data_IF_626071337796
#
_entry.id   IF_626071337796
#
_cell.length_a   1.000
_cell.length_b   1.000
_cell.length_c   1.000
_cell.angle_alpha   90.00
_cell.angle_beta   90.00
_cell.angle_gamma   90.00
#
_symmetry.space_group_name_H-M   'P 1'
#
loop_
_entity.id
_entity.type
_entity.pdbx_description
1 polymer ?
#
# COMPACT_ATOMS: atom_id res chain seq x y z
N UNK A 1 5.29 8.93 -2.26
CA UNK A 1 5.82 10.12 -1.06
C UNK A 1 8.00 10.25 -0.58
N UNK A 2 7.99 11.41 -0.55
CA UNK A 2 9.51 11.12 -0.36
C UNK A 2 9.23 11.72 1.43
N UNK A 3 10.53 10.80 2.54
CA UNK A 3 10.19 11.12 3.68
C UNK A 3 10.72 12.33 4.20
N UNK A 4 11.36 13.34 3.51
CA UNK A 4 11.65 14.72 3.62
C UNK A 4 9.97 15.46 3.45
N UNK A 5 9.37 15.15 2.94
CA UNK A 5 7.76 15.54 2.73
C UNK A 5 6.84 15.72 3.65
N UNK A 6 7.05 14.86 5.11
CA UNK A 6 6.34 14.29 5.92
C UNK A 6 6.63 15.85 7.06
N UNK A 7 5.70 16.23 7.16
CA UNK A 7 5.37 17.44 8.23
C UNK A 7 4.29 17.56 9.26
N UNK A 8 3.66 16.50 9.35
CA UNK A 8 3.21 16.19 10.16
C UNK A 8 2.09 14.33 10.46
N UNK A 9 1.42 13.75 11.58
CA UNK A 9 1.38 12.39 11.66
C UNK A 9 0.49 12.18 10.32
N UNK A 10 -0.72 12.65 9.64
CA UNK A 10 -1.05 11.95 9.19
C UNK A 10 0.03 11.61 7.30
N UNK A 11 0.63 13.03 7.07
CA UNK A 11 1.56 12.62 6.76
C UNK A 11 2.67 11.41 6.63
N UNK A 12 3.25 11.15 7.99
CA UNK A 12 3.43 10.18 8.87
C UNK A 12 3.01 8.61 8.01
N UNK A 13 1.62 8.66 8.10
CA UNK A 13 1.07 7.77 7.93
C UNK A 13 1.12 7.26 6.99
N UNK A 14 0.52 8.55 5.20
CA UNK A 14 0.83 7.94 4.44
C UNK A 14 2.14 7.91 3.37
N UNK A 15 2.98 8.70 4.06
CA UNK A 15 4.25 8.02 3.86
C UNK A 15 5.26 6.56 4.32
N UNK A 16 4.28 6.09 5.50
CA UNK A 16 4.40 4.63 6.07
C UNK A 16 3.58 3.52 4.84
N UNK A 17 2.89 3.78 4.87
CA UNK A 17 1.43 2.87 3.85
C UNK A 17 2.00 3.27 2.41
N UNK A 18 2.53 3.80 1.74
CA UNK A 18 3.29 4.20 0.41
C UNK A 18 4.31 3.12 0.09
N UNK A 19 5.16 2.98 1.69
CA UNK A 19 6.52 1.92 2.17
C UNK A 19 6.08 0.83 2.07
N UNK A 20 4.80 0.15 2.58
CA UNK A 20 4.44 -0.74 3.00
C UNK A 20 3.87 -1.30 1.46
N UNK A 21 3.25 -0.39 0.65
CA UNK A 21 2.54 -0.97 -0.71
C UNK A 21 3.76 -1.29 -1.77
N UNK A 22 4.91 -0.63 -1.02
CA UNK A 22 5.83 -1.02 -1.99
C UNK A 22 6.66 -1.99 -2.29
N UNK A 23 6.42 -2.24 -0.74
CA UNK A 23 6.92 -3.40 -0.12
C UNK A 23 6.19 -4.88 -0.18
N UNK A 24 4.85 -4.79 -0.65
CA UNK A 24 3.37 -5.55 -0.88
C UNK A 24 4.01 -5.71 -2.41
N UNK A 25 4.07 -4.58 -3.32
CA UNK A 25 4.10 -5.21 -4.90
C UNK A 25 5.27 -5.59 -5.38
N UNK A 26 6.86 -5.34 -4.07
CA UNK A 26 7.72 -6.15 -4.23
C UNK A 26 7.70 -7.83 -3.79
N UNK A 27 7.17 -8.13 -3.37
CA UNK A 27 6.59 -9.65 -2.37
C UNK A 27 5.63 -10.30 -3.66
N UNK A 28 4.54 -9.78 -4.28
CA UNK A 28 3.88 -9.95 -5.02
C UNK A 28 4.61 -10.24 -6.09
N UNK A 29 5.57 -9.76 -7.08
CA UNK A 29 6.35 -9.84 -8.24
C UNK A 29 7.06 -10.85 -7.81
N UNK A 30 7.40 -11.46 -6.89
CA UNK A 30 8.48 -12.41 -6.77
C UNK A 30 7.78 -13.91 -7.39
N UNK A 31 9.15 -14.31 -8.07
CA UNK A 31 8.10 -15.84 -9.14
C UNK A 31 7.66 -16.88 -7.56
N UNK A 32 8.10 -16.74 -6.54
CA UNK A 32 7.87 -17.36 -5.29
C UNK A 32 7.30 -16.84 -4.59
N UNK A 33 6.39 -16.08 -3.65
CA UNK A 33 5.78 -14.96 -2.78
C UNK A 33 6.11 -15.53 -1.56
N UNK A 34 6.15 -15.10 -0.79
CA UNK A 34 6.30 -15.28 0.55
C UNK A 34 4.89 -15.45 0.99
N UNK A 35 3.68 -16.40 1.29
CA UNK A 35 2.23 -16.41 1.50
C UNK A 35 2.22 -15.64 2.69
N UNK A 36 2.62 -15.69 3.54
CA UNK A 36 2.61 -15.30 5.04
C UNK A 36 2.46 -13.85 5.15
N UNK A 37 4.11 -13.47 4.64
CA UNK A 37 4.54 -12.25 4.78
C UNK A 37 3.40 -11.29 3.62
N UNK A 38 3.48 -11.78 2.74
CA UNK A 38 2.67 -11.04 1.68
C UNK A 38 1.24 -10.69 2.02
N UNK A 39 0.62 -11.73 3.19
CA UNK A 39 -0.79 -11.49 3.35
C UNK A 39 -0.94 -10.20 4.49
N UNK A 40 0.33 -10.42 5.60
CA UNK A 40 0.50 -9.84 6.29
C UNK A 40 0.27 -7.96 5.69
N UNK A 41 1.13 -8.09 5.16
CA UNK A 41 1.73 -6.99 4.13
C UNK A 41 0.55 -6.04 3.75
N UNK A 42 -0.39 -7.15 3.23
CA UNK A 42 -1.59 -6.61 2.51
C UNK A 42 -2.77 -6.53 3.46
N UNK A 43 -2.51 -7.13 4.48
CA UNK A 43 -3.84 -6.64 5.61
C UNK A 43 -3.08 -5.19 6.07
N UNK A 44 -1.93 -5.36 6.39
CA UNK A 44 -1.27 -3.83 7.14
C UNK A 44 -1.66 -2.57 6.02
N UNK A 45 -1.49 -2.54 5.22
CA UNK A 45 -1.55 -1.84 4.15
C UNK A 45 -2.88 -1.31 3.91
N UNK A 46 -3.91 -2.18 3.56
CA UNK A 46 -5.71 -2.22 3.64
C UNK A 46 -6.10 -1.06 4.78
N UNK A 47 -5.33 -1.75 5.79
CA UNK A 47 -5.99 -0.91 7.21
C UNK A 47 -5.19 0.75 7.18
N UNK A 48 -4.40 0.63 6.94
CA UNK A 48 -4.07 1.94 7.05
C UNK A 48 -4.55 2.70 5.99
N UNK A 49 -5.10 2.20 4.90
CA UNK A 49 -6.01 3.18 3.80
C UNK A 49 -7.12 3.65 4.41
N UNK A 50 -7.79 2.59 4.86
CA UNK A 50 -9.07 2.97 5.83
C UNK A 50 -8.75 3.54 6.60
N UNK A 51 -7.54 3.75 7.25
CA UNK A 51 -7.22 4.83 8.62
C UNK A 51 -7.60 5.98 7.79
N UNK A 52 -6.27 6.05 7.06
CA UNK A 52 -6.85 7.61 6.17
C UNK A 52 -7.84 8.09 5.26
N UNK A 53 -8.19 7.35 5.02
CA UNK A 53 -9.83 7.52 5.08
C UNK A 53 -10.66 8.12 5.60
N UNK A 54 -10.72 7.34 7.45
CA UNK A 54 -11.35 7.38 8.30
C UNK A 54 -11.29 9.04 8.75
N UNK A 55 -9.85 9.02 8.49
CA UNK A 55 -9.12 10.39 9.19
C UNK A 55 -9.05 11.62 8.27
N UNK A 56 -9.43 11.82 7.14
CA UNK A 56 -9.31 12.53 5.65
C UNK A 56 -7.74 12.90 6.00
N UNK A 57 -6.70 11.98 5.73
CA UNK A 57 -5.50 11.86 5.41
C UNK A 57 -5.13 12.16 4.00
N UNK A 58 -4.83 12.50 3.55
CA UNK A 58 -4.14 12.80 1.96
C UNK A 58 -3.48 12.59 1.45
N UNK A 59 -3.59 10.88 0.93
CA UNK A 59 -2.21 10.23 0.32
C UNK A 59 -2.58 10.27 -1.32
N UNK A 60 -3.11 10.93 -1.92
CA UNK A 60 -3.11 11.26 -3.65
C UNK A 60 -2.03 11.30 -4.44
N UNK A 61 -0.63 11.45 -3.33
CA UNK A 61 0.69 11.31 -3.99
C UNK A 61 1.53 10.26 -3.80
N UNK A 62 0.66 8.86 -3.48
CA UNK A 62 0.87 8.13 -3.15
C UNK A 62 0.34 6.71 -3.77
N UNK A 63 1.13 5.32 -3.66
CA UNK A 63 0.33 4.01 -4.51
C UNK A 63 -1.12 4.21 -3.95
N UNK A 64 -1.42 4.14 -2.63
CA UNK A 64 -2.60 4.73 -1.78
C UNK A 64 -4.01 4.81 -3.15
N UNK A 65 -3.29 5.81 -3.41
CA UNK A 65 -4.41 6.92 -4.64
C UNK A 65 -4.54 5.73 -6.33
N UNK A 66 -3.69 4.84 -6.38
CA UNK A 66 -3.32 4.20 -7.26
C UNK A 66 -4.79 2.65 -6.61
N UNK A 67 -4.15 2.39 -5.66
CA UNK A 67 -5.25 1.26 -4.72
C UNK A 67 -6.58 1.52 -4.75
N UNK A 68 -7.20 2.87 -4.72
CA UNK A 68 -8.30 3.07 -4.55
C UNK A 68 -9.07 3.34 -5.70
N UNK A 69 -8.30 3.84 -6.90
CA UNK A 69 -8.61 3.80 -8.07
C UNK A 69 -9.17 2.54 -9.08
N UNK A 70 -8.75 1.81 -8.65
CA UNK A 70 -8.49 0.15 -8.46
C UNK A 70 -9.55 -0.73 -8.17
N UNK A 71 -10.59 0.20 -7.10
CA UNK A 71 -11.66 -0.21 -6.65
C UNK A 71 -11.27 -1.04 -4.83
N UNK A 72 -10.42 -0.30 -4.66
CA UNK A 72 -10.00 0.18 -2.91
C UNK A 72 -9.49 -0.89 -2.09
N UNK A 73 -9.16 -2.12 -3.00
CA UNK A 73 -8.58 -3.43 -2.29
C UNK A 73 -7.42 -3.65 -2.58
N UNK A 74 -6.31 -3.47 -1.35
CA UNK A 74 -4.74 -3.89 -1.49
C UNK A 74 -4.79 -5.27 -2.38
N UNK A 75 -5.43 -6.18 -1.89
CA UNK A 75 -5.11 -7.41 -2.56
C UNK A 75 -5.46 -7.87 -3.84
N UNK A 76 -6.44 -6.88 -4.55
CA UNK A 76 -6.65 -7.15 -6.08
C UNK A 76 -5.54 -5.89 -6.50
N UNK A 77 -5.35 -4.67 -6.33
CA UNK A 77 -4.16 -4.05 -6.50
C UNK A 77 -2.71 -5.18 -6.44
N UNK A 78 -2.47 -6.29 -6.05
CA UNK A 78 -1.68 -6.93 -5.31
C UNK A 78 -1.21 -8.19 -6.60
N UNK A 79 -2.68 -8.44 -7.35
CA UNK A 79 -2.61 -9.09 -7.66
C UNK A 79 -2.11 -9.28 -9.29
N UNK A 80 -2.08 -7.63 -9.31
CA UNK A 80 -1.37 -7.09 -10.75
C UNK A 80 -0.05 -7.43 -11.17
N UNK A 81 1.00 -7.37 -9.85
CA UNK A 81 2.04 -7.26 -10.16
C UNK A 81 2.36 -9.52 -10.11
N UNK A 82 1.45 -9.86 -10.26
CA UNK A 82 1.96 -11.64 -9.94
C UNK A 82 2.45 -12.23 -11.74
N UNK A 83 3.63 -12.27 -11.62
CA UNK A 83 4.10 -12.94 -12.98
C UNK A 83 3.41 -14.13 -13.38
N UNK A 84 2.81 -13.95 -14.13
CA UNK A 84 1.89 -15.07 -15.36
C UNK A 84 3.12 -16.48 -15.20
N UNK A 85 2.99 -17.53 -15.19
CA UNK A 85 4.19 -18.79 -14.84
C UNK A 85 3.10 -19.46 -16.62
#
# INVERSE_FOLDING_TARGET
MNKHDVRDAGQGLAYITDCTLATVSDLAAKARPPKYELKRQISIAQQAIDWMDRFGVDYSKTRAADVRAGGGKVEDWAAQFKQQI
#
